data_IF_960782311403
#
_entry.id   IF_960782311403
#
_cell.length_a   1.000
_cell.length_b   1.000
_cell.length_c   1.000
_cell.angle_alpha   90.00
_cell.angle_beta   90.00
_cell.angle_gamma   90.00
#
_symmetry.space_group_name_H-M   'P 1'
#
loop_
_entity.id
_entity.type
_entity.pdbx_description
1 polymer ?
#
# COMPACT_ATOMS: atom_id res chain seq x y z
N UNK A 1 27.28 10.71 12.07
CA UNK A 1 26.58 11.80 11.81
C UNK A 1 25.13 11.29 12.44
N UNK A 2 24.70 11.89 12.93
CA UNK A 2 23.55 11.83 13.25
C UNK A 2 22.29 12.72 12.21
N UNK A 3 20.72 11.66 12.01
CA UNK A 3 19.92 12.86 10.67
C UNK A 3 19.14 12.84 11.50
N UNK A 4 18.29 13.91 11.67
CA UNK A 4 17.19 14.11 12.18
C UNK A 4 16.19 12.98 10.82
N UNK A 5 15.04 11.96 11.70
CA UNK A 5 13.92 11.53 10.55
C UNK A 5 12.39 11.72 11.11
N UNK A 6 11.69 11.79 10.12
CA UNK A 6 10.72 11.77 10.59
C UNK A 6 10.14 10.19 10.71
N UNK A 7 9.65 9.59 11.65
CA UNK A 7 9.82 8.20 11.40
C UNK A 7 8.42 7.91 10.92
N UNK A 8 6.74 8.78 11.08
CA UNK A 8 6.20 7.99 9.74
C UNK A 8 6.48 8.32 8.15
N UNK A 9 7.16 9.10 8.03
CA UNK A 9 7.73 9.32 6.52
C UNK A 9 8.56 7.75 6.10
N UNK A 10 9.20 7.48 6.93
CA UNK A 10 10.11 6.46 6.70
C UNK A 10 9.15 5.07 6.91
N UNK A 11 8.04 4.95 7.95
CA UNK A 11 7.47 3.80 7.49
C UNK A 11 6.82 3.81 6.76
N UNK A 12 5.62 4.80 6.34
CA UNK A 12 5.48 5.15 5.42
C UNK A 12 5.98 4.81 3.92
N UNK A 13 7.45 4.89 3.62
CA UNK A 13 8.04 4.36 2.77
C UNK A 13 8.53 2.83 2.37
N UNK A 14 8.79 2.46 3.73
CA UNK A 14 8.71 1.07 4.38
C UNK A 14 7.40 0.05 3.69
N UNK A 15 6.50 0.60 4.36
CA UNK A 15 5.14 -0.16 3.93
C UNK A 15 5.21 -0.21 2.46
N UNK A 16 5.20 1.23 1.61
CA UNK A 16 4.52 0.63 0.41
C UNK A 16 5.49 0.37 -0.32
N UNK A 17 6.71 -0.24 -0.27
CA UNK A 17 7.46 -1.14 -1.06
C UNK A 17 7.10 -2.42 -0.24
N UNK A 18 7.25 -3.48 0.83
CA UNK A 18 6.69 -4.36 1.53
C UNK A 18 5.37 -4.66 0.48
N UNK A 19 4.62 -3.79 0.52
CA UNK A 19 3.28 -3.73 0.46
C UNK A 19 3.32 -3.87 -1.11
N UNK A 20 3.83 -3.29 -2.11
CA UNK A 20 3.85 -2.94 -3.91
C UNK A 20 4.34 -4.62 -4.11
N UNK A 21 5.33 -5.55 -3.54
CA UNK A 21 5.37 -6.56 -3.76
C UNK A 21 4.65 -7.70 -3.71
N UNK A 22 3.49 -7.65 -2.60
CA UNK A 22 2.31 -7.85 -2.55
C UNK A 22 1.15 -7.92 -3.41
N UNK A 23 0.81 -6.90 -3.50
CA UNK A 23 -0.13 -6.57 -4.48
C UNK A 23 0.11 -6.72 -5.65
N UNK A 24 1.05 -6.18 -6.26
CA UNK A 24 1.80 -5.99 -7.59
C UNK A 24 2.82 -7.00 -8.42
N UNK A 25 3.18 -7.94 -7.41
CA UNK A 25 4.51 -8.73 -7.66
C UNK A 25 5.78 -7.74 -8.20
N UNK A 26 6.64 -8.58 -8.34
CA UNK A 26 7.93 -8.23 -8.12
C UNK A 26 8.54 -7.08 -9.20
N UNK A 27 7.76 -7.20 -10.64
CA UNK A 27 7.54 -6.54 -11.59
C UNK A 27 7.73 -4.61 -11.13
N UNK A 28 6.74 -4.35 -10.58
CA UNK A 28 6.46 -2.95 -9.88
C UNK A 28 6.78 -2.52 -8.45
N UNK A 29 7.36 -3.32 -7.83
CA UNK A 29 7.31 -3.31 -6.51
C UNK A 29 8.98 -1.90 -5.93
N UNK A 30 9.67 -2.13 -7.19
CA UNK A 30 10.81 -1.37 -6.85
C UNK A 30 10.58 -0.09 -7.85
N UNK A 31 9.30 0.10 -8.62
CA UNK A 31 9.24 1.00 -9.61
C UNK A 31 9.09 2.61 -8.56
N UNK A 32 9.98 3.38 -8.44
CA UNK A 32 9.90 4.49 -7.42
C UNK A 32 9.04 5.62 -7.86
N UNK A 33 7.97 5.29 -9.11
CA UNK A 33 6.77 6.06 -9.13
C UNK A 33 5.81 5.43 -8.63
N UNK A 34 5.69 4.24 -8.72
CA UNK A 34 4.74 3.35 -8.04
C UNK A 34 4.44 4.41 -6.73
N UNK A 35 5.81 3.80 -5.93
CA UNK A 35 6.09 4.19 -4.53
C UNK A 35 5.27 5.93 -4.18
N UNK A 36 6.29 6.51 -5.22
CA UNK A 36 5.68 8.44 -4.90
C UNK A 36 4.33 8.28 -5.06
N UNK A 37 3.65 7.72 -5.94
CA UNK A 37 1.62 7.81 -6.51
C UNK A 37 1.17 7.26 -5.42
N UNK A 38 1.75 5.81 -4.54
CA UNK A 38 0.87 5.50 -3.29
C UNK A 38 0.87 6.19 -2.18
N UNK A 39 2.49 6.96 -1.87
CA UNK A 39 2.78 7.65 -0.98
C UNK A 39 1.91 8.86 -0.90
N UNK A 40 2.02 9.60 -2.21
CA UNK A 40 1.31 10.84 -2.40
C UNK A 40 -0.32 10.89 -2.40
N UNK A 41 -1.00 9.66 -2.83
CA UNK A 41 -1.91 9.79 -3.14
C UNK A 41 -2.95 9.76 -1.86
N UNK A 42 -2.55 8.92 -0.84
CA UNK A 42 -2.58 9.05 0.34
C UNK A 42 -2.65 10.38 1.13
N UNK A 43 -1.68 11.57 0.84
CA UNK A 43 -1.52 12.59 1.30
C UNK A 43 -2.54 13.59 1.07
N UNK A 44 -2.71 13.11 -0.72
CA UNK A 44 -3.93 14.10 -1.20
C UNK A 44 -5.16 14.12 -1.12
N UNK A 45 -5.46 12.54 -0.68
CA UNK A 45 -6.60 12.44 -0.08
C UNK A 45 -7.04 13.02 1.04
N UNK A 46 -5.96 12.50 2.35
CA UNK A 46 -6.25 13.44 3.11
C UNK A 46 -6.45 14.91 3.59
N UNK A 47 -5.74 15.78 2.74
CA UNK A 47 -5.66 16.88 2.50
C UNK A 47 -6.91 17.28 2.03
N UNK A 48 -8.07 16.67 0.92
CA UNK A 48 -8.47 17.27 -0.27
C UNK A 48 -9.87 16.19 0.88
N UNK A 49 -9.91 15.62 2.03
CA UNK A 49 -11.15 15.03 2.82
C UNK A 49 -11.12 16.69 3.76
N UNK A 50 -10.06 17.20 4.65
CA UNK A 50 -10.21 17.96 5.27
C UNK A 50 -10.31 18.99 4.95
N UNK A 51 -10.41 19.86 3.30
CA UNK A 51 -10.24 20.94 2.88
C UNK A 51 -11.73 20.80 2.62
N UNK A 52 -12.67 19.76 2.27
CA UNK A 52 -13.94 19.51 1.77
C UNK A 52 -14.92 19.47 3.00
N UNK A 53 -13.98 18.64 4.04
CA UNK A 53 -15.10 18.29 5.29
C UNK A 53 -16.22 20.43 5.81
N UNK A 54 -15.51 21.29 5.80
CA UNK A 54 -16.17 21.99 6.27
C UNK A 54 -17.62 22.89 5.10
N UNK A 55 -17.03 22.21 4.18
CA UNK A 55 -17.76 22.63 2.98
C UNK A 55 -19.12 21.86 3.02
N UNK A 56 -20.45 22.88 2.56
CA UNK A 56 -21.67 22.12 2.29
C UNK A 56 -21.29 21.60 0.95
N UNK A 57 -22.34 20.50 0.80
CA UNK A 57 -22.21 19.27 0.02
C UNK A 57 -22.64 19.85 -1.36
N UNK A 58 -23.44 21.23 -1.70
CA UNK A 58 -23.58 21.68 -2.80
C UNK A 58 -22.33 22.57 -3.34
N UNK A 59 -21.54 22.83 -2.66
CA UNK A 59 -19.91 23.03 -3.17
C UNK A 59 -19.17 21.91 -3.44
N UNK A 60 -18.83 20.86 -2.92
CA UNK A 60 -18.18 20.14 -2.97
C UNK A 60 -17.94 19.81 -5.08
N UNK A 61 -18.76 19.91 -5.90
CA UNK A 61 -18.66 19.92 -7.64
C UNK A 61 -17.52 20.74 -7.55
N UNK A 62 -18.16 21.99 -6.92
CA UNK A 62 -17.32 23.47 -7.84
C UNK A 62 -15.78 22.99 -7.02
N UNK A 63 -15.46 23.26 -5.73
CA UNK A 63 -14.72 23.35 -4.71
C UNK A 63 -13.90 21.82 -5.26
N UNK A 64 -14.24 21.31 -5.24
CA UNK A 64 -13.08 20.13 -5.64
C UNK A 64 -12.54 19.80 -7.34
N UNK A 65 -13.16 20.30 -7.85
CA UNK A 65 -12.41 20.47 -9.45
C UNK A 65 -11.30 21.59 -9.02
N UNK A 66 -11.72 22.46 -8.02
CA UNK A 66 -10.77 23.85 -8.39
C UNK A 66 -9.44 23.41 -7.16
N UNK A 67 -9.66 22.87 -6.34
CA UNK A 67 -8.76 22.10 -5.24
C UNK A 67 -7.35 21.30 -5.90
N UNK A 68 -6.04 21.77 -5.89
CA UNK A 68 -5.23 21.71 -6.29
C UNK A 68 -4.80 19.93 -5.99
N UNK A 69 -5.27 19.82 -4.62
CA UNK A 69 -4.74 18.13 -4.00
C UNK A 69 -5.87 17.20 -5.24
N UNK A 70 -7.66 17.71 -5.34
CA UNK A 70 -8.12 16.87 -6.15
C UNK A 70 -7.47 16.36 -7.62
N UNK A 71 -7.50 17.89 -8.17
CA UNK A 71 -6.62 17.66 -9.90
C UNK A 71 -4.92 16.57 -9.43
N UNK A 72 -4.32 16.96 -8.23
CA UNK A 72 -3.56 15.80 -8.11
C UNK A 72 -3.56 14.57 -8.08
N UNK A 73 -5.03 14.15 -7.83
CA UNK A 73 -5.44 12.76 -7.00
C UNK A 73 -5.98 12.24 -8.95
N UNK A 74 -6.36 13.39 -9.43
CA UNK A 74 -7.13 13.09 -10.67
C UNK A 74 -5.94 12.63 -11.64
N UNK A 75 -5.14 13.15 -11.78
CA UNK A 75 -3.49 13.00 -12.69
C UNK A 75 -2.91 11.45 -11.92
N UNK A 76 -2.16 11.66 -10.77
CA UNK A 76 -2.00 10.78 -10.40
C UNK A 76 -2.44 9.06 -10.39
N UNK A 77 -3.79 9.04 -10.56
CA UNK A 77 -5.14 8.24 -11.58
C UNK A 77 -4.99 8.19 -12.65
N UNK A 78 -4.71 8.53 -13.41
CA UNK A 78 -4.86 8.82 -14.62
C UNK A 78 -3.42 8.31 -15.26
N UNK A 79 -2.37 8.60 -14.47
CA UNK A 79 -1.04 8.06 -14.35
C UNK A 79 -0.97 6.45 -13.95
N UNK A 80 -1.38 6.07 -12.88
CA UNK A 80 -1.32 5.05 -12.28
C UNK A 80 -1.95 3.79 -12.99
N UNK A 81 -3.35 4.55 -13.63
CA UNK A 81 -4.28 3.69 -15.16
C UNK A 81 -3.01 3.45 -15.94
N UNK A 82 -2.76 4.52 -16.84
CA UNK A 82 -2.36 4.40 -18.34
C UNK A 82 -0.94 4.11 -18.44
N UNK A 83 -0.19 4.13 -17.48
CA UNK A 83 1.52 3.89 -17.66
C UNK A 83 1.74 2.80 -16.86
N UNK A 84 0.99 2.82 -15.69
CA UNK A 84 1.51 1.61 -14.37
C UNK A 84 0.67 0.07 -14.12
N UNK A 85 -0.46 0.37 -13.77
CA UNK A 85 -1.11 -0.87 -13.57
C UNK A 85 -1.71 -1.09 -15.20
N UNK A 86 -2.46 -0.16 -16.28
CA UNK A 86 -3.28 -0.87 -16.79
C UNK A 86 -1.98 -1.52 -17.94
N UNK A 87 -1.13 -1.62 -18.60
CA UNK A 87 -0.06 -2.15 -19.26
C UNK A 87 0.02 -3.31 -18.77
N UNK A 88 0.27 -3.37 -17.03
CA UNK A 88 0.44 -4.88 -16.53
C UNK A 88 -0.67 -5.68 -16.82
N UNK A 89 -2.30 -4.90 -16.62
CA UNK A 89 -3.15 -5.87 -16.39
C UNK A 89 -3.45 -6.53 -17.75
N UNK A 90 -3.64 -5.49 -18.87
CA UNK A 90 -3.21 -5.94 -20.23
C UNK A 90 -2.37 -7.29 -20.62
N UNK A 91 -0.86 -6.92 -20.30
CA UNK A 91 -0.23 -8.08 -20.54
C UNK A 91 -0.57 -9.41 -20.13
N UNK A 92 -0.61 -9.22 -18.74
CA UNK A 92 -1.72 -10.62 -17.93
C UNK A 92 -2.40 -11.18 -18.27
N UNK A 93 -3.54 -10.33 -19.08
CA UNK A 93 -4.72 -10.69 -20.24
C UNK A 93 -4.45 -11.45 -21.24
N UNK A 94 -3.37 -10.77 -22.29
CA UNK A 94 -2.81 -11.22 -22.91
C UNK A 94 -2.34 -12.79 -23.16
N UNK A 95 -1.44 -13.04 -21.94
CA UNK A 95 -0.68 -14.27 -22.08
C UNK A 95 -1.61 -15.67 -21.57
N UNK A 96 -2.77 -14.84 -20.51
CA UNK A 96 -3.62 -16.14 -20.50
C UNK A 96 -4.28 -16.22 -21.50
N UNK A 97 -4.49 -15.51 -22.03
CA UNK A 97 -5.63 -15.51 -23.77
C UNK A 97 -4.58 -16.68 -24.18
N UNK A 98 -3.22 -16.15 -24.44
CA UNK A 98 -2.44 -16.64 -25.32
C UNK A 98 -2.37 -18.66 -25.03
N UNK A 99 -2.97 -18.45 -24.09
CA UNK A 99 -2.24 -20.49 -23.49
C UNK A 99 -1.08 -20.41 -23.58
N UNK A 100 0.15 -19.24 -23.32
CA UNK A 100 1.55 -19.80 -23.26
C UNK A 100 1.78 -20.88 -22.31
N UNK A 101 2.32 -22.00 -22.44
CA UNK A 101 3.00 -22.99 -21.99
C UNK A 101 3.68 -22.72 -20.64
N UNK A 102 4.29 -21.21 -20.96
CA UNK A 102 5.49 -21.14 -19.67
C UNK A 102 5.05 -20.37 -19.02
N UNK A 103 3.79 -19.53 -18.96
CA UNK A 103 3.13 -18.63 -18.32
C UNK A 103 2.73 -19.21 -16.93
N UNK A 104 3.77 -18.56 -16.24
CA UNK A 104 3.07 -18.82 -14.78
C UNK A 104 2.46 -17.79 -14.51
N UNK A 105 1.05 -17.93 -13.95
CA UNK A 105 0.05 -16.92 -13.70
C UNK A 105 0.36 -16.46 -12.19
N UNK A 106 0.57 -14.97 -12.02
CA UNK A 106 0.88 -14.60 -10.61
C UNK A 106 0.35 -15.05 -9.68
N UNK A 107 0.61 -14.70 -8.63
CA UNK A 107 -0.45 -15.49 -7.46
C UNK A 107 -0.60 -13.97 -6.32
N UNK A 108 -0.80 -13.16 -6.78
CA UNK A 108 -0.70 -11.68 -6.08
C UNK A 108 -2.10 -11.22 -6.08
N UNK A 109 -2.27 -10.35 -5.26
CA UNK A 109 -3.47 -9.21 -5.27
C UNK A 109 -4.10 -8.88 -6.29
N UNK A 110 -3.45 -8.21 -7.29
CA UNK A 110 -3.88 -7.74 -8.52
C UNK A 110 -4.46 -9.45 -9.63
N UNK A 111 -3.84 -10.08 -9.57
CA UNK A 111 -4.56 -11.23 -9.72
C UNK A 111 -5.34 -11.55 -9.84
N UNK A 112 -5.68 -12.11 -8.31
CA UNK A 112 -6.90 -12.14 -7.59
C UNK A 112 -7.78 -11.39 -7.79
N UNK A 113 -7.84 -10.02 -7.92
CA UNK A 113 -8.88 -9.08 -8.29
C UNK A 113 -9.29 -9.13 -9.77
N UNK A 114 -8.34 -9.60 -10.30
CA UNK A 114 -8.76 -9.43 -12.06
C UNK A 114 -9.59 -10.69 -12.29
N UNK A 115 -9.52 -11.88 -11.03
CA UNK A 115 -9.99 -13.53 -11.00
C UNK A 115 -11.51 -12.95 -10.25
N UNK A 116 -11.77 -12.50 -9.36
CA UNK A 116 -12.95 -12.07 -8.87
C UNK A 116 -13.67 -11.20 -9.36
N UNK A 117 -13.63 -10.42 -10.77
CA UNK A 117 -13.83 -9.82 -11.56
C UNK A 117 -15.13 -10.14 -11.71
N UNK A 118 -16.44 -10.09 -11.80
CA UNK A 118 -17.36 -10.66 -12.04
C UNK A 118 -18.54 -9.55 -13.22
N UNK A 119 -18.17 -8.50 -13.59
CA UNK A 119 -18.93 -7.62 -14.81
C UNK A 119 -17.82 -7.11 -15.24
N UNK A 120 -17.92 -6.57 -16.52
CA UNK A 120 -17.17 -5.88 -17.39
C UNK A 120 -16.58 -4.37 -16.49
N UNK A 121 -17.33 -3.79 -15.58
CA UNK A 121 -16.97 -2.12 -14.89
C UNK A 121 -15.95 -2.70 -13.67
N UNK A 122 -16.19 -4.27 -13.44
CA UNK A 122 -15.29 -4.58 -12.29
C UNK A 122 -14.02 -5.09 -13.10
N UNK A 123 -13.90 -5.49 -14.30
CA UNK A 123 -12.81 -6.25 -15.00
C UNK A 123 -12.32 -4.98 -15.98
N UNK A 124 -12.80 -3.78 -15.94
CA UNK A 124 -12.50 -2.93 -16.43
C UNK A 124 -10.86 -2.20 -16.19
N UNK A 125 -9.79 -2.51 -16.64
CA UNK A 125 -8.60 -2.51 -16.38
C UNK A 125 -8.15 -1.03 -15.58
N UNK A 126 -8.92 0.27 -16.02
CA UNK A 126 -8.69 1.16 -15.06
C UNK A 126 -9.59 1.28 -13.70
N UNK A 127 -10.82 0.58 -13.55
CA UNK A 127 -11.67 0.78 -12.87
C UNK A 127 -10.53 -0.30 -11.03
N UNK A 128 -9.79 -1.56 -11.77
CA UNK A 128 -8.97 -2.55 -11.31
C UNK A 128 -8.24 -1.60 -10.66
N UNK A 129 -7.32 -0.72 -11.46
CA UNK A 129 -6.16 -0.29 -11.24
C UNK A 129 -6.28 0.87 -9.96
N UNK A 130 -7.63 1.66 -10.82
CA UNK A 130 -8.23 2.90 -9.18
C UNK A 130 -8.13 1.70 -7.80
N UNK A 131 -8.92 0.90 -7.46
CA UNK A 131 -9.17 -0.20 -6.33
C UNK A 131 -8.01 -0.20 -5.78
N UNK A 132 -7.38 -0.73 -6.79
CA UNK A 132 -5.82 -1.43 -6.21
C UNK A 132 -5.13 -0.37 -5.76
N UNK A 133 -4.77 0.88 -5.90
CA UNK A 133 -4.65 2.04 -5.78
C UNK A 133 -5.09 2.54 -4.44
N UNK A 134 -6.47 2.67 -4.17
CA UNK A 134 -7.16 2.95 -2.88
C UNK A 134 -6.79 1.83 -1.82
N UNK A 135 -6.81 0.99 -2.15
CA UNK A 135 -6.71 -0.30 -1.25
C UNK A 135 -4.96 -0.19 -0.62
N UNK A 136 -4.56 -0.11 -1.39
CA UNK A 136 -2.87 -0.76 -1.25
C UNK A 136 -2.31 0.88 -0.21
N UNK A 137 -2.93 2.08 -1.05
CA UNK A 137 -2.24 3.49 -0.41
C UNK A 137 -2.83 3.86 0.82
N UNK A 138 -4.15 3.82 1.12
CA UNK A 138 -5.25 4.06 2.25
C UNK A 138 -5.42 2.73 3.67
N UNK A 139 -5.69 1.78 3.21
CA UNK A 139 -6.03 0.60 3.79
C UNK A 139 -4.70 0.06 4.37
N UNK A 140 -3.46 -0.25 3.61
CA UNK A 140 -2.73 -0.81 3.88
C UNK A 140 -1.45 0.20 4.05
N UNK A 141 -1.27 0.85 3.20
CA UNK A 141 0.19 1.70 3.39
C UNK A 141 -0.20 3.18 4.85
N UNK A 142 -1.05 3.49 4.64
CA UNK A 142 -1.15 4.75 5.67
C UNK A 142 -1.05 4.21 7.04
N UNK A 143 -2.32 3.21 7.40
CA UNK A 143 -2.65 2.34 8.82
C UNK A 143 -1.49 1.61 9.26
N UNK A 144 -0.63 0.69 8.40
CA UNK A 144 0.42 0.08 9.31
C UNK A 144 1.90 1.39 9.05
N UNK A 145 1.62 2.23 8.83
CA UNK A 145 2.90 3.48 8.91
C UNK A 145 2.68 4.06 9.79
N UNK A 146 1.01 4.47 10.24
CA UNK A 146 0.44 4.71 11.97
C UNK A 146 0.63 3.95 12.75
N UNK A 147 0.30 2.62 12.84
CA UNK A 147 0.82 1.78 13.45
C UNK A 147 2.09 1.97 13.94
N UNK A 148 3.14 1.39 12.85
CA UNK A 148 4.11 1.27 13.58
C UNK A 148 5.18 2.64 14.05
N UNK A 149 4.36 4.16 13.23
CA UNK A 149 4.66 5.35 14.23
C UNK A 149 4.36 5.11 15.77
N UNK A 150 2.65 4.77 15.95
CA UNK A 150 2.18 4.27 17.40
C UNK A 150 3.50 3.70 18.04
N UNK A 151 3.15 2.87 17.64
CA UNK A 151 4.03 1.35 18.48
C UNK A 151 6.02 2.07 19.17
N UNK A 152 6.13 3.11 17.63
CA UNK A 152 7.80 3.50 17.88
C UNK A 152 7.44 4.61 19.27
N UNK A 153 6.67 5.55 19.62
CA UNK A 153 6.47 6.53 20.19
C UNK A 153 6.02 5.65 21.72
N UNK A 154 5.15 4.63 21.65
CA UNK A 154 4.57 3.76 23.21
C UNK A 154 5.83 3.21 23.51
N UNK A 155 6.99 2.58 23.28
CA UNK A 155 8.47 1.84 23.04
C UNK A 155 9.16 3.34 23.40
N UNK A 156 9.11 4.09 23.07
CA UNK A 156 10.14 5.66 23.58
C UNK A 156 9.44 6.01 24.67
N UNK A 157 7.73 5.64 25.35
CA UNK A 157 7.56 6.21 26.61
C UNK A 157 7.79 4.80 27.30
N UNK A 158 7.29 3.97 27.15
CA UNK A 158 7.51 2.38 28.22
C UNK A 158 8.51 1.62 27.48
N UNK A 159 10.43 2.01 27.99
CA UNK A 159 11.05 1.51 27.47
C UNK A 159 11.49 0.31 28.62
N UNK A 160 10.59 -0.03 29.19
CA UNK A 160 10.77 -1.44 30.20
C UNK A 160 10.25 -2.50 29.28
N UNK A 161 9.54 -1.89 28.24
CA UNK A 161 9.04 -3.30 27.37
C UNK A 161 10.45 -3.52 26.21
N UNK A 162 10.82 -2.92 26.06
CA UNK A 162 12.38 -2.90 24.99
C UNK A 162 12.69 -4.28 24.90
N UNK A 163 13.28 -4.44 25.85
CA UNK A 163 14.62 -5.79 26.29
C UNK A 163 13.24 -7.09 26.35
N UNK A 164 12.27 -7.09 26.81
CA UNK A 164 11.55 -8.32 27.01
C UNK A 164 11.41 -8.49 25.18
N UNK A 165 10.48 -7.59 24.43
CA UNK A 165 10.14 -7.87 23.72
C UNK A 165 11.31 -8.24 22.04
N UNK A 166 12.18 -7.65 22.33
CA UNK A 166 14.06 -8.04 21.40
C UNK A 166 14.34 -9.65 22.12
N UNK A 167 13.57 -9.73 23.40
CA UNK A 167 14.45 -10.87 24.13
C UNK A 167 13.35 -12.41 23.07
N UNK A 168 12.28 -12.10 23.11
CA UNK A 168 11.34 -12.78 22.36
C UNK A 168 11.57 -12.82 20.95
N UNK A 169 11.42 -11.36 20.34
CA UNK A 169 12.07 -11.68 18.87
C UNK A 169 13.35 -12.58 18.29
N UNK A 170 14.76 -12.68 19.28
CA UNK A 170 15.78 -13.51 19.07
C UNK A 170 15.18 -14.93 19.45
N UNK A 171 14.63 -15.13 20.50
CA UNK A 171 14.39 -16.43 21.08
C UNK A 171 13.26 -17.27 19.91
N UNK A 172 12.07 -16.86 19.53
CA UNK A 172 10.90 -17.28 18.96
C UNK A 172 11.42 -17.43 17.35
N UNK A 173 12.07 -16.01 16.92
CA UNK A 173 12.59 -16.00 15.71
C UNK A 173 14.12 -15.61 15.57
N UNK A 174 14.94 -16.70 15.42
CA UNK A 174 16.53 -16.96 15.43
C UNK A 174 16.56 -16.50 13.86
N UNK A 175 16.10 -17.15 13.21
CA UNK A 175 16.52 -16.69 11.56
C UNK A 175 15.13 -15.96 11.13
N UNK A 176 15.44 -14.51 10.92
CA UNK A 176 14.16 -13.71 10.28
C UNK A 176 14.22 -14.03 8.60
N UNK A 177 14.74 -15.17 8.25
CA UNK A 177 15.37 -14.89 6.62
C UNK A 177 14.34 -16.29 6.51
N UNK A 178 13.88 -17.27 7.24
CA UNK A 178 13.03 -18.17 7.18
C UNK A 178 12.29 -18.17 8.41
N UNK A 179 11.30 -17.48 8.54
CA UNK A 179 10.56 -17.73 9.68
C UNK A 179 9.25 -18.62 9.09
N UNK A 180 8.71 -19.15 9.93
CA UNK A 180 7.63 -20.28 9.96
C UNK A 180 6.34 -19.34 10.71
N UNK A 181 5.20 -19.79 10.02
CA UNK A 181 3.93 -19.19 10.62
C UNK A 181 3.77 -19.50 12.81
N UNK A 182 4.42 -20.86 12.71
CA UNK A 182 4.86 -21.59 14.19
C UNK A 182 5.56 -20.50 15.02
N UNK A 183 6.94 -19.93 14.27
CA UNK A 183 7.36 -19.29 15.18
C UNK A 183 6.47 -17.39 15.41
N UNK A 184 5.77 -17.01 14.02
CA UNK A 184 5.24 -16.03 14.90
C UNK A 184 4.60 -16.32 15.81
N UNK A 185 3.21 -17.01 15.83
CA UNK A 185 2.07 -17.99 16.60
C UNK A 185 2.87 -17.38 18.28
N UNK A 186 4.07 -17.74 18.50
CA UNK A 186 4.99 -17.83 19.72
C UNK A 186 5.67 -16.08 20.33
N UNK A 187 5.39 -15.45 19.10
CA UNK A 187 5.25 -13.63 20.01
C UNK A 187 4.44 -13.05 20.65
N UNK A 188 3.93 -13.67 22.08
CA UNK A 188 2.63 -13.41 22.85
C UNK A 188 3.26 -12.23 23.16
N UNK A 189 4.40 -11.45 23.50
CA UNK A 189 4.47 -10.67 24.35
C UNK A 189 3.94 -9.30 23.19
N UNK A 190 4.37 -9.76 21.74
CA UNK A 190 4.39 -9.02 20.94
C UNK A 190 2.77 -8.67 20.39
N UNK A 191 2.02 -9.38 20.74
CA UNK A 191 0.55 -9.83 20.40
C UNK A 191 -0.36 -9.63 21.52
N UNK A 192 0.51 -9.59 22.69
CA UNK A 192 -0.80 -8.90 23.86
C UNK A 192 -0.41 -7.51 24.38
#
# INVERSE_FOLDING_TARGET
KFVAINPYEVFLRLVARVGARIFIGDELCREEKWLNASISYTKDIFLTIALMRPLPGFLHPIVGRILPSSRSLDRQLVYVKEELLGPVIEKRRRMEAASDPNYEKPDDFLQWMMDLAKTENESHPHNLAQRLLGITSMAVVHTSAMSLTHILYDLLVMPHWLQPLLDEVQTQVPDWKNVTQAELNNLKLMDG
#
